data_IF_102226845390
#
_entry.id   IF_102226845390
#
_cell.length_a   1.000
_cell.length_b   1.000
_cell.length_c   1.000
_cell.angle_alpha   90.00
_cell.angle_beta   90.00
_cell.angle_gamma   90.00
#
_symmetry.space_group_name_H-M   'P 1'
#
loop_
_entity.id
_entity.type
_entity.pdbx_description
1 polymer ?
#
# COMPACT_ATOMS: atom_id res chain seq x y z
N UNK A 1 6.83 -54.31 -19.16
CA UNK A 1 7.65 -52.90 -19.71
C UNK A 1 6.79 -52.07 -20.72
N UNK A 2 5.60 -51.74 -20.16
CA UNK A 2 4.42 -51.04 -20.58
C UNK A 2 3.86 -49.43 -19.30
N UNK A 3 4.32 -49.65 -18.38
CA UNK A 3 4.39 -48.71 -17.18
C UNK A 3 5.33 -47.48 -17.67
N UNK A 4 6.19 -47.89 -18.41
CA UNK A 4 7.64 -46.31 -18.42
C UNK A 4 6.57 -45.64 -19.65
N UNK A 5 6.21 -45.80 -20.49
CA UNK A 5 5.19 -45.45 -21.78
C UNK A 5 4.19 -44.58 -21.04
N UNK A 6 3.45 -45.01 -20.61
CA UNK A 6 2.33 -44.46 -19.52
C UNK A 6 2.73 -43.24 -18.87
N UNK A 7 3.86 -43.35 -18.35
CA UNK A 7 4.13 -42.51 -16.98
C UNK A 7 4.72 -41.08 -18.26
N UNK A 8 5.55 -41.53 -19.61
CA UNK A 8 6.12 -40.26 -20.55
C UNK A 8 4.98 -39.24 -20.84
N UNK A 9 3.51 -40.25 -21.72
CA UNK A 9 3.07 -39.97 -22.26
C UNK A 9 1.65 -38.45 -21.10
N UNK A 10 1.68 -39.04 -20.00
CA UNK A 10 0.99 -38.08 -18.90
C UNK A 10 2.05 -36.66 -18.33
N UNK A 11 3.11 -37.06 -18.03
CA UNK A 11 3.78 -35.98 -18.13
C UNK A 11 4.15 -34.59 -19.04
N UNK A 12 4.57 -35.01 -20.62
CA UNK A 12 4.19 -34.56 -21.62
C UNK A 12 3.16 -33.70 -21.81
N UNK A 13 1.82 -34.45 -21.66
CA UNK A 13 0.30 -33.61 -21.62
C UNK A 13 0.48 -32.66 -20.29
N UNK A 14 0.85 -32.50 -18.87
CA UNK A 14 1.07 -31.59 -18.28
C UNK A 14 1.72 -30.21 -18.61
N UNK A 15 3.07 -30.84 -18.99
CA UNK A 15 3.88 -29.76 -19.91
C UNK A 15 2.80 -28.61 -20.80
N UNK A 16 2.35 -29.79 -21.32
CA UNK A 16 1.41 -28.84 -22.49
C UNK A 16 0.46 -27.93 -21.94
N UNK A 17 0.20 -28.46 -21.18
CA UNK A 17 -1.38 -27.84 -20.37
C UNK A 17 -0.88 -26.56 -19.78
N UNK A 18 -0.03 -26.58 -18.88
CA UNK A 18 0.93 -25.35 -18.18
C UNK A 18 1.56 -24.16 -19.38
N UNK A 19 2.23 -24.62 -20.35
CA UNK A 19 2.40 -23.57 -21.85
C UNK A 19 0.94 -23.20 -21.71
N UNK A 20 -0.18 -23.72 -22.10
CA UNK A 20 -1.70 -22.79 -22.31
C UNK A 20 -2.20 -21.99 -21.73
N UNK A 21 -1.42 -22.37 -20.35
CA UNK A 21 -2.24 -21.10 -19.04
C UNK A 21 -1.43 -19.61 -19.18
N UNK A 22 -0.20 -19.72 -19.77
CA UNK A 22 0.63 -18.66 -19.82
C UNK A 22 0.40 -17.41 -21.02
N UNK A 23 -0.25 -18.24 -21.58
CA UNK A 23 -0.44 -17.87 -23.88
C UNK A 23 -1.48 -16.54 -23.47
N UNK A 24 -2.30 -16.33 -22.20
CA UNK A 24 -3.76 -15.25 -22.43
C UNK A 24 -3.38 -13.85 -22.42
N UNK A 25 -2.03 -13.66 -21.62
CA UNK A 25 -1.39 -12.70 -21.43
C UNK A 25 -0.46 -11.71 -22.10
N UNK A 26 -0.49 -12.50 -23.46
CA UNK A 26 1.01 -11.82 -24.50
C UNK A 26 0.04 -11.47 -25.70
N UNK A 27 -1.07 -11.26 -25.98
CA UNK A 27 -1.79 -11.24 -27.54
C UNK A 27 -2.65 -9.88 -27.06
N UNK A 28 -2.69 -9.23 -25.77
CA UNK A 28 -3.83 -7.65 -25.81
C UNK A 28 -3.04 -5.98 -25.63
N UNK A 29 -3.38 -5.74 -26.84
CA UNK A 29 -2.48 -3.96 -26.71
C UNK A 29 -2.97 -3.66 -25.27
N UNK A 30 -3.56 -4.02 -24.00
CA UNK A 30 -3.65 -3.47 -22.84
C UNK A 30 -2.38 -3.52 -22.12
N UNK A 31 -1.57 -2.68 -21.86
CA UNK A 31 -0.23 -2.50 -21.52
C UNK A 31 -0.75 -2.44 -19.64
N UNK A 32 0.23 -3.59 -18.99
CA UNK A 32 0.27 -4.11 -17.62
C UNK A 32 1.11 -3.15 -16.54
N UNK A 33 0.30 -2.11 -15.69
CA UNK A 33 1.19 -1.33 -15.00
C UNK A 33 1.36 -2.18 -13.60
N UNK A 34 2.80 -1.51 -12.98
CA UNK A 34 2.72 -2.03 -11.44
C UNK A 34 3.33 -0.75 -11.12
N UNK A 35 3.46 -0.51 -9.38
CA UNK A 35 3.90 0.62 -8.69
C UNK A 35 5.50 0.92 -9.68
N UNK A 36 6.28 0.07 -10.11
CA UNK A 36 7.65 0.12 -10.14
C UNK A 36 7.89 0.57 -11.69
N UNK A 37 6.76 0.55 -12.62
CA UNK A 37 6.69 0.84 -14.10
C UNK A 37 5.70 2.08 -14.31
N UNK A 38 4.80 2.37 -13.60
CA UNK A 38 4.04 3.24 -13.48
C UNK A 38 4.16 4.51 -13.69
N UNK A 39 5.20 5.61 -13.42
CA UNK A 39 5.81 6.43 -13.41
C UNK A 39 6.62 6.55 -14.94
N UNK A 40 7.79 5.63 -15.27
CA UNK A 40 8.48 5.47 -16.35
C UNK A 40 7.69 5.33 -17.24
N UNK A 41 6.68 4.57 -17.29
CA UNK A 41 5.95 4.33 -18.49
C UNK A 41 4.71 5.75 -18.53
N UNK A 42 4.18 6.33 -18.01
CA UNK A 42 3.14 7.39 -17.63
C UNK A 42 3.44 8.32 -17.91
N UNK A 43 4.86 8.89 -17.00
CA UNK A 43 5.17 9.89 -16.94
C UNK A 43 4.09 10.79 -15.88
N UNK A 44 3.07 10.30 -15.34
CA UNK A 44 1.99 11.15 -15.21
C UNK A 44 2.04 12.17 -13.98
N UNK A 45 3.25 11.68 -13.28
CA UNK A 45 3.66 12.54 -11.92
C UNK A 45 4.47 14.08 -12.33
N UNK A 46 5.33 13.56 -13.44
CA UNK A 46 6.08 14.77 -14.36
C UNK A 46 5.03 15.54 -15.68
N UNK A 47 4.47 14.94 -16.19
CA UNK A 47 3.51 15.86 -17.07
C UNK A 47 4.42 16.36 -18.62
N UNK A 48 5.87 15.33 -18.42
CA UNK A 48 6.36 15.37 -19.85
C UNK A 48 5.60 14.06 -20.54
N UNK A 49 5.49 13.97 -21.70
CA UNK A 49 4.51 13.48 -22.14
C UNK A 49 5.41 12.54 -22.90
N UNK A 50 5.24 11.05 -22.47
CA UNK A 50 4.62 9.87 -23.39
C UNK A 50 3.69 9.75 -24.04
N UNK A 51 2.91 10.62 -23.90
CA UNK A 51 1.49 10.71 -24.64
C UNK A 51 0.41 10.48 -23.55
N UNK A 52 -1.01 10.16 -23.85
CA UNK A 52 -2.09 10.02 -22.84
C UNK A 52 -2.50 8.73 -22.55
N UNK A 53 -3.14 8.59 -21.56
CA UNK A 53 -3.11 7.08 -20.57
C UNK A 53 -4.47 7.02 -20.15
N UNK A 54 -5.13 6.22 -20.73
CA UNK A 54 -6.06 5.66 -20.30
C UNK A 54 -5.91 4.01 -19.28
N UNK A 55 -5.85 4.11 -18.03
CA UNK A 55 -5.64 3.53 -17.24
C UNK A 55 -7.18 2.84 -16.15
N UNK A 56 -6.95 1.41 -16.56
CA UNK A 56 -8.07 0.70 -15.31
C UNK A 56 -7.70 0.44 -14.15
N UNK A 57 -7.83 0.69 -12.85
CA UNK A 57 -7.50 0.23 -11.67
C UNK A 57 -9.14 -0.98 -11.47
N UNK A 58 -8.05 -1.95 -11.28
CA UNK A 58 -9.02 -3.50 -11.05
C UNK A 58 -8.56 -3.89 -9.74
N UNK A 59 -9.16 -5.06 -9.73
CA UNK A 59 -8.91 -6.40 -9.04
C UNK A 59 -9.27 -7.83 -9.56
N UNK A 60 -8.36 -8.57 -9.43
CA UNK A 60 -8.52 -10.03 -10.31
C UNK A 60 -10.08 -10.86 -9.84
N UNK A 61 -10.43 -10.42 -8.39
CA UNK A 61 -11.59 -11.47 -7.75
C UNK A 61 -12.79 -10.31 -8.54
N UNK A 62 -13.06 -9.27 -9.17
CA UNK A 62 -13.97 -8.44 -8.98
C UNK A 62 -14.70 -8.87 -10.00
N UNK A 63 -16.33 -9.02 -9.77
CA UNK A 63 -16.80 -10.08 -11.15
C UNK A 63 -17.48 -8.46 -12.53
N UNK A 64 -17.31 -7.63 -11.67
CA UNK A 64 -17.23 -5.91 -12.78
C UNK A 64 -16.27 -6.02 -14.05
N UNK A 65 -14.64 -6.12 -13.38
CA UNK A 65 -13.77 -6.19 -13.70
C UNK A 65 -13.66 -7.37 -14.75
N UNK A 66 -14.13 -8.57 -14.31
CA UNK A 66 -14.29 -9.41 -15.47
C UNK A 66 -14.99 -9.14 -16.83
N UNK A 67 -15.62 -8.73 -16.51
CA UNK A 67 -16.87 -8.40 -17.39
C UNK A 67 -16.06 -7.20 -18.27
N UNK A 68 -15.49 -6.37 -17.39
CA UNK A 68 -14.78 -5.05 -18.66
C UNK A 68 -13.97 -5.84 -19.68
N UNK A 69 -12.98 -6.62 -19.01
CA UNK A 69 -11.92 -6.51 -19.67
C UNK A 69 -11.97 -7.12 -21.28
N UNK A 70 -13.28 -7.91 -21.79
CA UNK A 70 -13.12 -7.74 -22.87
C UNK A 70 -13.81 -7.10 -23.40
N UNK A 71 -14.13 -6.12 -23.05
CA UNK A 71 -14.44 -4.78 -23.67
C UNK A 71 -13.37 -3.78 -23.81
N UNK A 72 -12.43 -3.54 -23.06
CA UNK A 72 -11.58 -2.95 -22.69
C UNK A 72 -9.80 -2.85 -23.73
N UNK A 73 -10.22 -4.30 -23.88
CA UNK A 73 -9.21 -4.99 -24.99
C UNK A 73 -9.65 -4.40 -26.25
N UNK A 74 -10.19 -4.49 -26.40
CA UNK A 74 -11.34 -3.73 -27.91
C UNK A 74 -11.06 -2.21 -27.75
N UNK A 75 -11.33 -1.72 -26.92
CA UNK A 75 -10.48 -0.06 -26.27
C UNK A 75 -9.40 0.37 -26.65
N UNK A 76 -8.49 -1.10 -26.26
CA UNK A 76 -6.93 -0.88 -26.81
C UNK A 76 -6.51 -0.98 -27.81
N UNK A 77 -7.17 -1.83 -29.09
CA UNK A 77 -6.93 -2.06 -30.50
C UNK A 77 -7.76 -0.97 -31.39
N UNK A 78 -9.15 0.17 -30.63
CA UNK A 78 -9.04 1.40 -31.27
C UNK A 78 -8.75 2.14 -30.90
N UNK A 79 -7.82 2.51 -30.09
CA UNK A 79 -7.54 3.89 -29.28
C UNK A 79 -5.95 3.65 -30.21
N UNK A 80 -5.16 2.15 -30.46
CA UNK A 80 -3.89 1.89 -30.96
C UNK A 80 -3.20 3.37 -31.70
N UNK A 81 -2.30 3.95 -30.81
CA UNK A 81 -1.29 4.75 -31.92
C UNK A 81 -2.10 6.24 -31.26
N UNK A 82 -3.55 6.56 -30.81
CA UNK A 82 -3.64 7.36 -30.35
C UNK A 82 -3.54 8.20 -28.83
N UNK A 83 -3.80 6.68 -28.43
CA UNK A 83 -4.19 6.81 -26.43
C UNK A 83 -3.60 5.47 -26.10
N UNK A 84 -2.47 5.75 -24.93
CA UNK A 84 -2.07 4.25 -24.49
C UNK A 84 -2.63 3.84 -23.78
N UNK A 85 -3.81 2.42 -23.89
CA UNK A 85 -4.52 1.57 -22.66
C UNK A 85 -3.87 0.79 -21.92
N UNK A 86 -4.04 0.82 -20.75
CA UNK A 86 -3.37 0.30 -19.55
C UNK A 86 -4.53 -0.09 -18.15
N UNK A 87 -3.87 -1.54 -17.85
CA UNK A 87 -4.58 -1.96 -16.29
C UNK A 87 -3.57 -1.94 -15.54
N UNK A 88 -4.04 -1.87 -13.89
CA UNK A 88 -3.47 -1.82 -12.48
C UNK A 88 -3.94 -2.94 -11.86
N UNK A 89 -3.42 -4.13 -11.06
CA UNK A 89 -4.08 -4.38 -10.31
C UNK A 89 -3.64 -3.71 -8.91
N UNK A 90 -4.78 -3.71 -8.36
CA UNK A 90 -4.18 -2.52 -7.44
C UNK A 90 -4.38 -3.15 -6.01
N UNK A 91 -4.63 -4.88 -5.52
CA UNK A 91 -4.35 -5.84 -5.15
C UNK A 91 -2.93 -6.23 -4.93
N UNK A 92 -2.33 -6.34 -5.79
CA UNK A 92 -0.62 -6.26 -5.92
C UNK A 92 0.13 -4.75 -5.62
N UNK A 93 -0.63 -3.71 -6.10
CA UNK A 93 -0.07 -2.67 -6.14
C UNK A 93 -1.01 -1.16 -5.69
N UNK A 94 -0.94 -1.81 -4.14
CA UNK A 94 -2.06 -0.63 -2.81
C UNK A 94 -1.20 0.52 -3.26
N UNK A 95 -0.14 1.04 -2.97
CA UNK A 95 0.38 2.56 -3.05
C UNK A 95 -0.67 3.11 -4.48
N UNK A 96 -0.51 2.61 -5.46
CA UNK A 96 -1.39 3.52 -6.59
C UNK A 96 -2.70 3.37 -6.31
N UNK A 97 -3.54 2.29 -5.40
CA UNK A 97 -4.65 2.58 -5.06
C UNK A 97 -4.81 3.91 -4.25
N UNK A 98 -3.86 3.69 -3.28
CA UNK A 98 -3.84 4.59 -2.15
C UNK A 98 -3.47 6.48 -2.98
N UNK A 99 -2.65 6.49 -3.78
CA UNK A 99 -2.27 7.72 -4.36
C UNK A 99 -3.30 8.29 -4.65
N UNK A 100 -4.47 7.40 -5.73
CA UNK A 100 -5.28 8.01 -6.92
C UNK A 100 -6.71 8.08 -6.27
N UNK A 101 -6.67 7.43 -4.67
CA UNK A 101 -7.81 7.11 -3.81
C UNK A 101 -9.08 6.74 -4.47
N UNK A 102 -8.31 5.27 -5.30
CA UNK A 102 -9.18 4.26 -5.97
C UNK A 102 -9.89 3.22 -4.69
N UNK A 103 -11.15 3.51 -4.82
CA UNK A 103 -12.11 3.15 -3.32
C UNK A 103 -13.34 1.87 -3.93
N UNK A 104 -12.85 1.68 -5.10
CA UNK A 104 -13.77 0.38 -5.76
C UNK A 104 -13.33 0.34 -6.89
N UNK A 105 -14.37 -0.90 -7.14
CA UNK A 105 -13.22 -1.12 -8.83
C UNK A 105 -14.85 -2.00 -9.86
N UNK A 106 -14.40 -1.61 -10.88
CA UNK A 106 -12.93 -0.83 -11.79
C UNK A 106 -13.76 0.29 -11.79
N UNK A 107 -11.89 1.12 -11.76
CA UNK A 107 -11.91 2.48 -11.43
C UNK A 107 -11.27 2.98 -12.51
N UNK A 108 -11.85 3.76 -13.89
CA UNK A 108 -10.91 3.79 -14.96
C UNK A 108 -10.80 5.67 -15.07
N UNK A 109 -9.61 5.70 -15.31
CA UNK A 109 -8.83 7.29 -15.14
C UNK A 109 -8.12 7.58 -15.97
N UNK A 110 -8.19 8.28 -16.64
CA UNK A 110 -7.55 9.20 -17.87
C UNK A 110 -6.48 10.25 -17.35
N UNK A 111 -5.15 10.04 -18.11
CA UNK A 111 -4.23 10.81 -17.29
C UNK A 111 -3.28 11.56 -18.34
N UNK A 112 -3.30 12.99 -18.38
CA UNK A 112 -2.77 13.38 -19.38
C UNK A 112 -2.55 14.99 -18.85
N UNK A 113 -1.15 15.79 -19.33
CA UNK A 113 -0.14 16.60 -18.84
C UNK A 113 -0.42 16.87 -17.37
N UNK A 114 -0.26 15.61 -16.47
CA UNK A 114 0.24 15.99 -15.16
C UNK A 114 -1.30 15.75 -14.29
N UNK A 115 -2.66 15.63 -15.33
CA UNK A 115 -3.45 15.68 -14.44
C UNK A 115 -4.39 14.53 -14.76
N UNK A 116 -5.38 14.34 -13.71
CA UNK A 116 -5.67 12.79 -14.15
C UNK A 116 -6.90 13.51 -13.79
N UNK A 117 -8.16 11.95 -14.19
CA UNK A 117 -9.54 12.68 -14.92
C UNK A 117 -10.31 11.27 -14.75
N UNK A 118 -11.01 11.47 -13.43
CA UNK A 118 -12.06 9.89 -13.58
C UNK A 118 -13.09 9.82 -14.14
N UNK A 119 -13.13 8.65 -14.86
CA UNK A 119 -14.39 8.18 -15.67
C UNK A 119 -15.54 8.04 -14.88
N UNK A 120 -16.43 8.50 -15.02
CA UNK A 120 -18.10 8.70 -14.53
C UNK A 120 -19.30 7.84 -15.05
N UNK A 121 -18.89 7.61 -16.98
CA UNK A 121 -19.56 7.11 -17.75
C UNK A 121 -19.97 6.01 -17.84
N UNK A 122 -20.85 5.70 -18.97
CA UNK A 122 -21.30 4.28 -19.10
C UNK A 122 -19.81 3.26 -19.33
N UNK A 123 -19.26 2.11 -18.88
CA UNK A 123 -18.16 1.06 -19.65
C UNK A 123 -18.55 0.31 -20.87
N UNK A 124 -19.20 1.31 -21.95
CA UNK A 124 -19.00 0.83 -23.08
C UNK A 124 -17.89 0.95 -23.79
N UNK A 125 -17.78 0.17 -25.15
CA UNK A 125 -16.54 0.86 -25.54
C UNK A 125 -16.49 2.38 -26.68
N UNK A 126 -17.47 2.79 -27.41
CA UNK A 126 -18.16 4.15 -27.46
C UNK A 126 -17.63 5.10 -26.52
N UNK A 127 -18.30 4.68 -25.53
CA UNK A 127 -18.18 5.65 -24.11
C UNK A 127 -16.88 6.38 -23.91
N UNK A 128 -15.98 5.07 -23.70
CA UNK A 128 -14.17 4.76 -23.35
C UNK A 128 -13.81 5.73 -24.67
N UNK A 129 -13.67 5.30 -25.56
CA UNK A 129 -13.21 5.73 -26.62
C UNK A 129 -13.43 7.15 -26.89
N UNK A 130 -14.96 7.81 -27.01
CA UNK A 130 -14.84 8.96 -26.53
C UNK A 130 -14.67 9.78 -25.75
N UNK A 131 -14.22 9.37 -24.35
CA UNK A 131 -13.22 10.07 -23.46
C UNK A 131 -12.40 9.93 -23.43
N UNK A 132 -11.62 9.21 -23.99
CA UNK A 132 -10.09 8.82 -24.18
C UNK A 132 -9.89 9.80 -25.32
N UNK A 133 -10.48 10.06 -26.20
CA UNK A 133 -10.29 11.22 -27.06
C UNK A 133 -10.31 12.62 -27.08
N UNK A 134 -10.80 12.56 -25.87
CA UNK A 134 -10.91 14.62 -25.38
C UNK A 134 -11.90 15.26 -24.28
N UNK A 135 -12.90 13.86 -24.14
CA UNK A 135 -13.99 13.99 -23.21
C UNK A 135 -13.64 13.77 -22.07
N UNK A 136 -12.71 13.91 -21.48
CA UNK A 136 -11.72 14.07 -20.18
C UNK A 136 -11.70 15.43 -19.98
N UNK A 137 -11.48 16.13 -20.96
CA UNK A 137 -11.89 17.87 -20.59
C UNK A 137 -12.76 17.85 -19.80
N UNK A 138 -13.78 17.84 -20.30
CA UNK A 138 -15.20 17.61 -19.59
C UNK A 138 -15.42 17.82 -17.96
N UNK A 139 -14.41 16.71 -17.30
CA UNK A 139 -14.64 16.28 -16.11
C UNK A 139 -13.39 17.02 -15.19
N UNK A 140 -13.72 17.84 -14.02
CA UNK A 140 -12.64 18.46 -13.19
C UNK A 140 -11.30 17.36 -13.35
N UNK A 141 -10.26 18.27 -13.47
CA UNK A 141 -8.87 17.01 -13.08
C UNK A 141 -8.24 17.35 -12.08
N UNK A 142 -7.54 16.28 -12.03
CA UNK A 142 -6.95 16.33 -10.08
C UNK A 142 -5.55 16.00 -10.54
N UNK A 143 -4.93 17.18 -9.92
CA UNK A 143 -3.67 17.51 -10.37
C UNK A 143 -2.62 15.95 -9.07
N UNK A 144 -2.11 15.04 -10.89
CA UNK A 144 -1.14 13.95 -10.12
C UNK A 144 0.13 14.58 -9.17
N UNK A 145 -0.32 13.96 -7.73
CA UNK A 145 0.87 14.55 -6.83
C UNK A 145 1.97 13.06 -7.63
N UNK A 146 2.94 13.87 -7.83
CA UNK A 146 3.95 13.60 -8.22
C UNK A 146 4.36 12.33 -7.16
N UNK A 147 4.92 10.90 -7.85
CA UNK A 147 5.16 10.03 -6.64
C UNK A 147 6.01 10.12 -5.61
N UNK A 148 6.15 9.40 -4.52
CA UNK A 148 6.92 9.91 -3.74
C UNK A 148 8.29 10.15 -3.78
N UNK A 149 9.17 11.23 -3.81
CA UNK A 149 10.53 11.06 -3.90
C UNK A 149 10.96 10.09 -2.86
N UNK A 150 12.47 9.64 -3.17
CA UNK A 150 13.13 8.94 -2.50
C UNK A 150 13.04 9.43 -0.81
N UNK A 151 13.21 10.98 -0.66
CA UNK A 151 13.31 11.42 0.20
C UNK A 151 12.37 12.03 0.70
N UNK A 152 11.04 12.07 0.37
CA UNK A 152 9.45 11.74 0.78
C UNK A 152 9.22 10.05 0.89
N UNK A 153 9.86 9.33 0.58
CA UNK A 153 10.02 8.06 1.14
C UNK A 153 11.02 7.86 2.64
N UNK A 154 12.16 8.44 2.75
CA UNK A 154 12.91 8.33 3.81
C UNK A 154 12.13 9.84 5.00
N UNK A 155 11.55 10.44 4.43
CA UNK A 155 10.48 11.01 5.42
C UNK A 155 9.23 11.00 6.29
N UNK A 156 8.51 9.58 5.47
CA UNK A 156 8.13 9.07 6.12
C UNK A 156 8.63 7.92 6.77
N UNK A 157 9.55 7.23 6.35
CA UNK A 157 10.09 6.29 7.37
C UNK A 157 10.88 7.15 8.81
N UNK A 158 11.07 8.36 8.75
CA UNK A 158 11.74 9.11 9.94
C UNK A 158 10.41 9.73 10.88
N UNK A 159 9.06 9.16 10.14
CA UNK A 159 8.16 10.21 10.47
C UNK A 159 7.44 8.91 11.33
N UNK A 160 7.41 7.90 11.02
CA UNK A 160 6.68 6.37 11.70
C UNK A 160 7.79 6.08 12.32
N UNK A 161 9.20 6.16 12.38
CA UNK A 161 9.83 6.28 13.89
C UNK A 161 9.86 6.94 14.84
N UNK A 162 9.60 8.37 14.50
CA UNK A 162 9.18 9.10 15.35
C UNK A 162 7.52 9.13 16.09
N UNK A 163 6.53 8.99 15.28
CA UNK A 163 5.46 8.05 15.86
C UNK A 163 5.42 7.22 16.83
N UNK A 164 6.17 6.01 16.40
CA UNK A 164 6.70 4.69 17.20
C UNK A 164 7.32 5.25 18.73
N UNK A 165 8.47 6.48 17.88
CA UNK A 165 8.83 6.58 19.47
C UNK A 165 7.98 7.16 20.83
N UNK A 166 7.54 8.35 19.86
CA UNK A 166 6.24 8.60 20.86
C UNK A 166 5.36 7.90 20.87
N UNK A 167 4.94 7.16 20.73
CA UNK A 167 4.09 5.99 20.79
C UNK A 167 4.57 5.47 22.15
N UNK A 168 5.91 4.83 22.42
CA UNK A 168 6.49 4.21 23.07
C UNK A 168 6.93 5.18 24.54
N UNK A 169 7.22 6.19 24.32
CA UNK A 169 7.41 6.94 24.96
C UNK A 169 6.20 7.53 25.77
N UNK A 170 5.17 8.01 25.02
CA UNK A 170 3.56 8.01 25.97
C UNK A 170 3.13 6.58 26.55
N UNK A 171 3.35 5.56 26.12
CA UNK A 171 3.17 4.65 26.94
C UNK A 171 3.73 4.25 28.19
N UNK A 172 5.29 4.81 28.05
CA UNK A 172 6.30 4.82 29.10
C UNK A 172 6.05 6.11 30.04
N UNK A 173 5.46 7.00 29.66
CA UNK A 173 5.09 8.47 31.17
C UNK A 173 4.40 7.68 32.24
N UNK A 174 3.47 6.46 31.96
CA UNK A 174 2.68 6.08 32.95
C UNK A 174 3.81 4.99 33.58
N UNK A 175 4.41 4.31 33.31
CA UNK A 175 5.57 2.96 33.09
C UNK A 175 6.85 3.93 34.30
N UNK A 176 7.23 4.76 33.50
CA UNK A 176 8.45 5.55 34.44
C UNK A 176 7.92 6.37 35.50
N UNK A 177 6.52 7.32 35.52
CA UNK A 177 6.51 7.38 36.43
C UNK A 177 5.92 6.37 37.88
N UNK A 178 5.41 5.05 37.57
CA UNK A 178 5.24 4.38 38.18
C UNK A 178 6.32 3.57 38.81
N UNK A 179 7.18 3.85 38.43
CA UNK A 179 8.74 3.07 38.67
C UNK A 179 9.13 3.77 39.43
N UNK A 180 9.55 5.05 39.25
CA UNK A 180 9.81 6.07 40.38
C UNK A 180 8.89 5.82 41.52
N UNK A 181 7.44 6.53 41.48
CA UNK A 181 6.68 6.61 42.68
C UNK A 181 7.42 5.06 43.54
N UNK A 182 6.66 3.62 42.86
CA UNK A 182 7.00 2.77 44.04
C UNK A 182 8.12 2.64 44.27
N UNK A 183 9.68 2.98 43.52
CA UNK A 183 10.81 2.99 44.30
C UNK A 183 11.17 3.95 45.45
N UNK A 184 10.58 5.07 45.28
CA UNK A 184 10.40 6.41 46.53
C UNK A 184 9.64 5.62 47.38
N UNK A 185 8.57 5.30 47.61
CA UNK A 185 7.64 4.08 48.56
C UNK A 185 8.41 3.37 49.26
N UNK A 186 8.81 2.60 48.35
CA UNK A 186 9.83 1.22 49.10
C UNK A 186 11.09 1.63 49.48
N UNK A 187 11.88 3.15 49.57
CA UNK A 187 12.99 3.86 50.25
C UNK A 187 12.47 4.41 51.04
N UNK A 188 11.16 5.19 51.24
CA UNK A 188 10.79 5.42 52.45
C UNK A 188 10.29 4.47 53.31
N UNK A 189 9.60 3.41 53.21
CA UNK A 189 9.22 2.10 53.99
C UNK A 189 10.78 1.58 54.78
N UNK A 190 11.54 1.11 54.06
CA UNK A 190 12.99 0.88 54.48
C UNK A 190 13.32 1.46 55.28
N UNK A 191 13.45 3.01 55.24
CA UNK A 191 14.09 4.22 55.69
C UNK A 191 13.31 3.96 57.10
N UNK A 192 11.77 4.19 57.16
CA UNK A 192 11.25 4.07 58.46
C UNK A 192 11.36 2.87 59.24
N UNK A 193 11.13 1.79 58.64
CA UNK A 193 11.58 0.35 59.33
C UNK A 193 13.19 0.87 60.09
N UNK A 194 13.94 1.11 59.38
CA UNK A 194 15.23 1.49 59.93
C UNK A 194 15.65 2.02 61.37
N UNK A 195 14.69 3.26 60.85
CA UNK A 195 14.42 4.54 61.86
C UNK A 195 13.50 3.79 63.14
N UNK A 196 12.73 3.02 63.05
CA UNK A 196 11.99 2.32 64.42
C UNK A 196 13.26 1.46 64.81
N UNK A 197 14.16 1.05 64.19
CA UNK A 197 15.13 -0.41 64.55
C UNK A 197 16.16 0.50 65.37
N UNK A 198 16.36 1.68 65.34
CA UNK A 198 17.62 2.60 65.94
C UNK A 198 17.09 3.44 67.12
N UNK A 199 15.52 3.23 67.71
CA UNK A 199 14.88 3.97 68.61
C UNK A 199 14.78 3.57 69.63
N UNK A 200 14.97 2.08 69.53
CA UNK A 200 14.67 1.29 71.22
C UNK A 200 15.82 0.63 71.80
N UNK A 201 17.28 1.45 72.05
CA UNK A 201 18.52 1.25 72.43
C UNK A 201 18.83 2.36 73.61
N UNK A 202 18.18 2.38 74.94
CA UNK A 202 19.13 2.90 76.10
C UNK A 202 18.47 3.84 76.64
N UNK A 203 17.85 3.22 77.79
CA UNK A 203 17.73 4.08 79.16
C UNK A 203 18.61 3.40 79.74
N UNK A 204 19.96 3.20 80.39
CA UNK A 204 20.46 3.02 81.26
C UNK A 204 20.45 3.36 82.72
N UNK A 205 19.69 2.34 83.57
CA UNK A 205 19.45 2.48 85.19
C UNK A 205 20.47 3.25 85.36
N UNK A 206 20.44 4.45 86.32
CA UNK A 206 21.40 5.25 86.99
C UNK A 206 21.48 4.00 88.23
N UNK A 207 22.26 3.54 88.64
CA UNK A 207 22.81 2.89 90.36
C UNK A 207 23.49 4.34 90.58
N UNK A 208 22.65 4.50 91.78
CA UNK A 208 23.24 5.46 92.83
C UNK A 208 23.99 4.93 93.98
N UNK A 209 25.35 4.52 94.55
CA UNK A 209 26.26 3.84 95.50
C UNK A 209 25.94 5.50 96.46
N UNK A 210 25.50 5.26 97.60
CA UNK A 210 25.86 6.06 98.81
C UNK A 210 25.41 4.84 99.99
#
# INVERSE_FOLDING_TARGET
>A
MSGFKTLCVAALALLSVLQLALADEAASNVVVLTTSTFESLTQAGSGATTGDWLVEFYAPWCGHCKKLAPIYERVADELKGEVNVAKVDVTANSELGKRFEIRGFPTIVHFSQGQSYKFAGKRTLPDLAEFARGGFKKVEGTAVSSAPSMLDQASQYVTDLKNDFITLLATKKNVLIATFSVGLYLGLLLGYMCGCCTSRGGKTSKAKTE
#
